data_IF_009466142817
#
_entry.id   IF_009466142817
#
_cell.length_a   1.000
_cell.length_b   1.000
_cell.length_c   1.000
_cell.angle_alpha   90.00
_cell.angle_beta   90.00
_cell.angle_gamma   90.00
#
_symmetry.space_group_name_H-M   'P 1'
#
loop_
_entity.id
_entity.type
_entity.pdbx_description
1 polymer ?
#
# COMPACT_ATOMS: atom_id res chain seq x y z
N UNK A 1 21.73 17.31 -20.58
CA UNK A 1 20.88 18.85 -19.54
C UNK A 1 19.33 18.47 -19.90
N UNK A 2 18.77 18.12 -20.91
CA UNK A 2 17.20 18.51 -21.01
C UNK A 2 16.84 17.41 -20.03
N UNK A 3 17.46 16.66 -19.81
CA UNK A 3 16.41 15.37 -18.86
C UNK A 3 17.28 15.48 -17.78
N UNK A 4 17.86 16.01 -16.78
CA UNK A 4 18.07 16.54 -15.40
C UNK A 4 17.78 17.65 -14.78
N UNK A 5 16.74 18.78 -15.56
CA UNK A 5 15.73 19.80 -15.73
C UNK A 5 14.31 18.98 -15.37
N UNK A 6 14.10 17.87 -16.54
CA UNK A 6 12.98 17.05 -16.16
C UNK A 6 13.09 16.32 -15.08
N UNK A 7 14.12 15.84 -14.84
CA UNK A 7 14.08 14.80 -13.21
C UNK A 7 14.01 15.68 -12.15
N UNK A 8 14.04 16.97 -12.12
CA UNK A 8 13.90 17.62 -10.80
C UNK A 8 12.19 17.33 -10.59
N UNK A 9 11.32 17.93 -11.70
CA UNK A 9 10.09 17.99 -11.33
C UNK A 9 9.33 16.66 -10.91
N UNK A 10 10.27 15.48 -12.17
CA UNK A 10 9.72 14.18 -11.37
C UNK A 10 10.17 13.46 -10.21
N UNK A 11 11.22 14.01 -9.70
CA UNK A 11 11.60 13.74 -7.98
C UNK A 11 10.63 14.37 -7.26
N UNK A 12 10.28 15.76 -7.31
CA UNK A 12 8.68 15.88 -6.27
C UNK A 12 7.86 15.40 -6.56
N UNK A 13 7.05 14.50 -7.77
CA UNK A 13 5.77 13.20 -7.89
C UNK A 13 6.41 12.33 -7.12
N UNK A 14 7.52 11.93 -7.01
CA UNK A 14 8.40 10.40 -6.39
C UNK A 14 8.08 10.87 -4.82
N UNK A 15 8.70 12.31 -4.30
CA UNK A 15 8.41 12.26 -2.82
C UNK A 15 7.22 12.25 -2.30
N UNK A 16 6.11 12.87 -3.30
CA UNK A 16 5.06 12.90 -2.90
C UNK A 16 4.20 11.19 -2.89
N UNK A 17 4.61 10.36 -3.41
CA UNK A 17 4.26 8.97 -3.81
C UNK A 17 4.83 8.26 -2.77
N UNK A 18 6.39 8.36 -2.30
CA UNK A 18 6.60 8.23 -0.90
C UNK A 18 6.21 8.63 0.40
N UNK A 19 5.79 10.14 0.09
CA UNK A 19 4.76 10.35 1.35
C UNK A 19 3.31 9.91 1.58
N UNK A 20 3.10 9.68 0.85
CA UNK A 20 1.46 8.96 0.01
C UNK A 20 1.56 7.40 1.17
N UNK A 21 2.88 6.55 0.63
CA UNK A 21 2.63 5.31 0.86
C UNK A 21 3.18 5.10 2.21
N UNK A 22 4.08 6.67 2.87
CA UNK A 22 4.28 6.34 4.57
C UNK A 22 3.18 6.22 5.48
N UNK A 23 2.27 7.30 5.05
CA UNK A 23 1.24 8.01 6.03
C UNK A 23 0.21 6.47 5.71
N UNK A 24 -0.41 5.90 4.30
CA UNK A 24 -1.06 5.13 4.39
C UNK A 24 -0.43 3.43 4.73
N UNK A 25 0.89 3.50 5.28
CA UNK A 25 1.33 2.62 5.72
C UNK A 25 1.53 2.54 7.28
N UNK A 26 1.59 3.61 7.91
CA UNK A 26 0.93 3.67 9.00
C UNK A 26 -0.38 3.36 9.75
N UNK A 27 -1.12 4.29 8.77
CA UNK A 27 -2.80 4.15 9.07
C UNK A 27 -2.94 2.68 8.76
N UNK A 28 -2.64 1.73 7.69
CA UNK A 28 -2.56 0.63 7.61
C UNK A 28 -1.79 -0.40 9.15
N UNK A 29 -1.13 -0.16 9.75
CA UNK A 29 -0.73 -1.15 10.85
C UNK A 29 -1.67 -0.77 12.13
N UNK A 30 -2.16 0.58 12.27
CA UNK A 30 -3.27 0.93 13.07
C UNK A 30 -4.61 0.11 12.65
N UNK A 31 -4.94 -0.06 11.61
CA UNK A 31 -6.02 -0.45 11.18
C UNK A 31 -5.97 -2.01 11.40
N UNK A 32 -5.04 -2.82 10.84
CA UNK A 32 -4.91 -4.11 10.66
C UNK A 32 -3.26 -4.70 10.97
N UNK A 33 -2.92 -4.03 11.70
CA UNK A 33 -1.40 -4.32 12.37
C UNK A 33 -1.71 -5.44 13.38
N UNK A 34 -0.57 -6.91 13.32
CA UNK A 34 -0.93 -8.36 14.04
C UNK A 34 -2.36 -9.01 13.59
N UNK A 35 -2.85 -8.35 12.65
CA UNK A 35 -4.17 -9.20 11.95
C UNK A 35 -4.29 -10.16 10.82
N UNK A 36 -3.28 -9.98 10.13
CA UNK A 36 -3.04 -10.83 9.13
C UNK A 36 -2.53 -12.10 9.17
N UNK A 37 -2.35 -12.59 10.30
CA UNK A 37 -1.90 -14.31 10.38
C UNK A 37 -2.75 -14.75 9.63
N UNK A 38 -2.42 -16.11 8.68
CA UNK A 38 -2.88 -16.79 8.31
C UNK A 38 -3.24 -17.99 9.28
N UNK A 39 -4.43 -18.53 9.51
CA UNK A 39 -4.47 -20.03 9.69
C UNK A 39 -4.42 -21.06 8.74
N UNK A 40 -3.26 -21.03 7.78
CA UNK A 40 -3.27 -22.23 6.48
C UNK A 40 -2.35 -22.88 7.33
N UNK A 41 -3.08 -23.81 7.87
CA UNK A 41 -2.72 -25.35 7.92
C UNK A 41 -0.93 -25.73 8.74
N UNK A 42 -1.55 -25.84 10.50
CA UNK A 42 -0.71 -25.81 11.53
C UNK A 42 1.06 -25.25 11.64
N UNK A 43 1.28 -24.22 10.54
CA UNK A 43 2.39 -23.90 10.48
C UNK A 43 2.01 -22.51 10.18
N UNK A 44 2.12 -21.50 11.16
CA UNK A 44 1.79 -20.19 11.59
C UNK A 44 3.30 -19.31 10.55
N UNK A 45 2.95 -19.56 9.48
CA UNK A 45 4.01 -18.67 8.57
C UNK A 45 3.19 -16.88 8.34
N UNK A 46 3.67 -15.97 8.79
CA UNK A 46 3.57 -14.68 8.86
C UNK A 46 2.95 -14.55 7.05
N UNK A 47 2.10 -13.93 6.75
CA UNK A 47 1.87 -13.81 5.66
C UNK A 47 2.55 -12.51 5.07
N UNK A 48 3.41 -12.82 3.47
CA UNK A 48 4.07 -11.46 3.17
C UNK A 48 3.82 -10.72 2.89
N UNK A 49 2.54 -10.60 3.22
CA UNK A 49 2.01 -9.26 3.00
C UNK A 49 0.82 -8.92 4.45
N UNK A 50 1.92 -8.23 5.21
CA UNK A 50 1.28 -8.27 6.20
C UNK A 50 1.17 -6.29 6.84
N UNK A 51 0.41 -6.08 7.98
CA UNK A 51 1.06 -4.79 8.52
C UNK A 51 1.47 -4.71 10.16
N UNK A 52 1.87 -5.94 10.21
CA UNK A 52 3.10 -5.56 11.21
C UNK A 52 4.47 -4.93 11.83
N UNK A 53 4.75 -4.39 10.73
CA UNK A 53 6.15 -3.72 10.90
C UNK A 53 6.10 -2.76 9.94
N UNK A 54 6.70 -1.45 9.85
CA UNK A 54 6.41 -0.26 8.92
C UNK A 54 7.37 -0.94 7.70
N UNK A 55 8.38 -1.70 7.65
CA UNK A 55 8.75 -1.87 6.37
C UNK A 55 7.72 -2.60 5.46
N UNK A 56 7.38 -4.12 6.07
CA UNK A 56 6.10 -4.82 5.70
C UNK A 56 5.02 -4.07 5.00
N UNK A 57 4.24 -3.08 5.85
CA UNK A 57 2.81 -2.17 5.43
C UNK A 57 3.54 -1.46 4.77
N UNK A 58 4.85 -0.67 4.17
CA UNK A 58 5.04 -0.20 3.12
C UNK A 58 5.25 -0.99 1.76
N UNK A 59 6.12 -1.93 1.93
CA UNK A 59 5.50 -3.33 0.98
C UNK A 59 4.41 -3.53 0.61
N UNK A 60 3.28 -3.77 1.27
CA UNK A 60 2.35 -4.14 1.52
C UNK A 60 1.20 -3.32 0.69
N UNK A 61 1.80 -1.70 0.99
CA UNK A 61 0.90 -0.54 0.67
C UNK A 61 1.19 -0.54 -1.11
N UNK A 62 2.56 -0.91 -1.58
CA UNK A 62 3.43 -0.74 -2.23
C UNK A 62 2.82 -1.76 -3.41
N UNK A 63 2.70 -3.17 -3.07
CA UNK A 63 2.31 -3.75 -3.89
C UNK A 63 0.78 -3.33 -4.11
N UNK A 64 0.03 -2.90 -3.37
CA UNK A 64 -1.31 -2.50 -3.74
C UNK A 64 -1.49 -1.36 -4.91
N UNK A 65 -1.06 -0.68 -4.77
CA UNK A 65 -0.46 0.84 -5.53
C UNK A 65 0.30 -0.33 -7.26
N UNK A 66 0.98 -1.24 -6.96
CA UNK A 66 0.95 -1.54 -8.56
C UNK A 66 0.09 -2.60 -8.72
N UNK A 67 -0.69 -2.66 -8.12
CA UNK A 67 -2.46 -3.45 -8.15
C UNK A 67 -1.96 -4.78 -8.48
N UNK A 68 -0.83 -5.55 -7.75
CA UNK A 68 -0.46 -6.79 -7.91
C UNK A 68 -1.41 -7.64 -6.22
N UNK A 69 -2.16 -8.37 -6.53
CA UNK A 69 -2.82 -9.29 -5.73
C UNK A 69 -3.53 -8.67 -4.44
N UNK A 70 -3.68 -6.92 -4.62
CA UNK A 70 -4.72 -6.49 -4.03
C UNK A 70 -6.05 -6.62 -3.40
N UNK A 71 -6.47 -7.26 -4.07
CA UNK A 71 -8.07 -8.31 -4.18
C UNK A 71 -7.42 -9.26 -2.72
N UNK A 72 -6.79 -9.90 -2.56
CA UNK A 72 -6.16 -10.82 -1.63
C UNK A 72 -6.11 -10.13 -0.61
N UNK A 73 -5.54 -8.97 -0.25
CA UNK A 73 -5.01 -8.25 0.65
C UNK A 73 -5.99 -7.46 1.30
N UNK A 74 -7.43 -6.97 -0.23
CA UNK A 74 -8.43 -6.46 0.63
C UNK A 74 -9.64 -7.40 1.43
N UNK A 75 -9.76 -8.39 0.64
CA UNK A 75 -10.16 -9.68 1.31
C UNK A 75 -9.68 -10.20 2.41
N UNK A 76 -8.32 -10.23 2.58
CA UNK A 76 -7.78 -10.70 3.89
C UNK A 76 -7.92 -9.42 5.11
N UNK A 77 -7.73 -8.14 5.12
CA UNK A 77 -8.47 -6.99 5.47
C UNK A 77 -9.87 -7.26 6.40
N UNK A 78 -10.91 -7.37 5.09
CA UNK A 78 -11.87 -7.25 5.80
C UNK A 78 -12.48 -8.47 6.36
N UNK A 79 -12.13 -10.10 6.11
CA UNK A 79 -12.12 -10.80 6.94
C UNK A 79 -11.71 -10.83 8.08
N UNK A 80 -10.47 -10.01 8.45
CA UNK A 80 -9.61 -10.12 9.47
C UNK A 80 -10.19 -9.16 10.37
N UNK A 81 -10.98 -7.82 10.12
CA UNK A 81 -11.65 -6.62 10.47
C UNK A 81 -12.84 -6.47 10.41
N UNK A 82 -13.39 -6.12 9.57
CA UNK A 82 -14.48 -5.44 9.16
C UNK A 82 -15.19 -5.18 7.73
N UNK A 83 -16.01 -5.59 6.95
CA UNK A 83 -16.45 -5.19 5.80
C UNK A 83 -16.04 -3.76 5.41
N UNK A 84 -16.10 -2.51 6.93
CA UNK A 84 -15.97 -1.29 6.72
C UNK A 84 -14.25 -1.43 6.30
N UNK A 85 -13.21 -2.15 6.15
CA UNK A 85 -12.36 -1.87 6.00
C UNK A 85 -11.67 -1.89 4.39
N UNK A 86 -12.96 -1.98 3.88
CA UNK A 86 -12.75 -1.89 2.35
C UNK A 86 -12.70 -0.11 1.96
N UNK A 87 -12.81 0.14 2.81
CA UNK A 87 -12.62 1.79 2.62
C UNK A 87 -11.28 1.77 2.91
N UNK A 88 -10.38 1.81 3.44
CA UNK A 88 -9.17 2.04 3.04
C UNK A 88 -8.79 1.56 2.00
N UNK A 89 -8.99 0.14 1.41
CA UNK A 89 -8.12 -0.24 0.30
C UNK A 89 -8.81 0.82 -1.37
N UNK A 90 -10.05 1.12 -0.67
CA UNK A 90 -10.75 1.98 -2.54
C UNK A 90 -10.14 3.12 -2.12
N UNK A 91 -9.75 3.88 -0.94
CA UNK A 91 -9.25 5.53 -0.98
C UNK A 91 -8.04 5.22 -1.40
N UNK A 92 -7.04 4.08 -0.92
CA UNK A 92 -5.58 3.68 -1.23
C UNK A 92 -5.22 3.69 -2.81
N UNK A 93 -6.45 3.05 -3.45
CA UNK A 93 -6.32 2.87 -4.99
C UNK A 93 -6.46 4.12 -5.85
N UNK A 94 -7.66 4.67 -5.41
CA UNK A 94 -8.47 5.62 -5.92
C UNK A 94 -6.81 7.00 -5.85
N UNK A 95 -6.38 7.61 -4.98
CA UNK A 95 -5.47 8.36 -4.55
C UNK A 95 -4.23 7.73 -4.86
N UNK A 96 -3.68 6.61 -5.20
CA UNK A 96 -2.43 6.28 -5.39
C UNK A 96 -2.32 5.93 -7.03
N UNK A 97 -3.70 5.73 -7.51
CA UNK A 97 -3.83 5.75 -8.73
C UNK A 97 -3.35 7.21 -9.35
N UNK A 98 -4.16 7.92 -9.03
CA UNK A 98 -4.19 9.21 -9.14
C UNK A 98 -2.88 9.85 -9.19
N UNK A 99 -2.16 9.17 -8.02
CA UNK A 99 -0.68 9.84 -7.99
C UNK A 99 0.62 9.03 -9.03
N UNK A 100 0.02 8.38 -9.01
CA UNK A 100 0.86 7.46 -9.97
C UNK A 100 0.80 7.83 -11.72
N UNK A 101 -0.56 8.27 -11.89
CA UNK A 101 -0.80 8.64 -13.29
C UNK A 101 -0.47 10.15 -13.49
N UNK A 102 -0.30 10.75 -12.80
CA UNK A 102 0.65 12.37 -12.67
C UNK A 102 1.95 12.05 -12.65
N UNK A 103 2.76 10.88 -11.98
CA UNK A 103 4.04 10.96 -12.69
C UNK A 103 4.46 10.50 -13.77
N UNK A 104 3.58 9.72 -14.41
CA UNK A 104 3.37 9.36 -15.68
C UNK A 104 3.08 10.51 -17.20
N UNK A 105 2.59 11.36 -16.76
CA UNK A 105 1.87 12.71 -17.41
C UNK A 105 2.94 13.47 -17.55
N UNK A 106 3.79 13.66 -16.39
CA UNK A 106 4.47 14.77 -16.07
C UNK A 106 6.11 14.33 -16.61
#
# INVERSE_FOLDING_TARGET
VVLMKTMDNVATFCMLLMLFIFIFSILGMHLFGCKFASERDGDTLPDRKNFDSLLWAIVTVFQILTQEDWNKVLYNGMASTSSWAALYFIALMTFGNYVLFNLLVA
#
